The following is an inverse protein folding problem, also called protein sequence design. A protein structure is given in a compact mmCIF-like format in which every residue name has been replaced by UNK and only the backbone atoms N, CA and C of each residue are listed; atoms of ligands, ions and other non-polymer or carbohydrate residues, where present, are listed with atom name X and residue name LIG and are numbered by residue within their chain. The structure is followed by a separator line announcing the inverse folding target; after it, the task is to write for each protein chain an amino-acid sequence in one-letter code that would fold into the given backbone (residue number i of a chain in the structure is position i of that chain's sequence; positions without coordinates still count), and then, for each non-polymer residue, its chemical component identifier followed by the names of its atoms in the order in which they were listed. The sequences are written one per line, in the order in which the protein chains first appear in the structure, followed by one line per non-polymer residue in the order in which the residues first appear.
data_IF_049285559828
#
_entry.id   IF_049285559828
#
_cell.length_a   1.000
_cell.length_b   1.000
_cell.length_c   1.000
_cell.angle_alpha   90.00
_cell.angle_beta   90.00
_cell.angle_gamma   90.00
#
_symmetry.space_group_name_H-M   'P 1'
#
loop_
_entity.id
_entity.type
_entity.pdbx_description
1 polymer ?
#
# COMPACT_ATOMS: atom_id res chain seq x y z
N UNK A 1 -63.55 -62.13 -5.94
CA UNK A 1 -62.76 -61.91 -5.18
C UNK A 1 -61.66 -60.61 -5.54
N UNK A 2 -61.60 -59.54 -6.14
CA UNK A 2 -61.05 -59.13 -7.01
C UNK A 2 -60.48 -57.34 -6.57
N UNK A 3 -59.25 -57.16 -6.13
CA UNK A 3 -58.82 -56.32 -5.26
C UNK A 3 -58.05 -55.01 -5.97
N UNK A 4 -58.57 -54.23 -6.22
CA UNK A 4 -58.44 -53.28 -7.07
C UNK A 4 -57.23 -52.29 -6.58
N UNK A 5 -56.15 -52.11 -6.88
CA UNK A 5 -55.38 -51.09 -7.05
C UNK A 5 -54.84 -49.64 -6.90
N UNK A 6 -55.67 -49.36 -6.75
CA UNK A 6 -55.49 -47.42 -6.99
C UNK A 6 -54.18 -46.85 -7.20
N UNK A 7 -53.76 -46.60 -7.76
CA UNK A 7 -52.69 -45.73 -8.29
C UNK A 7 -52.84 -44.71 -8.52
N UNK A 8 -51.84 -43.80 -7.34
CA UNK A 8 -51.92 -42.80 -7.02
C UNK A 8 -51.00 -41.76 -7.97
N UNK A 9 -50.81 -40.82 -8.42
CA UNK A 9 -49.88 -40.01 -9.41
C UNK A 9 -48.82 -39.52 -8.37
N UNK A 10 -47.66 -39.14 -8.80
CA UNK A 10 -46.64 -38.49 -8.71
C UNK A 10 -46.32 -36.65 -8.97
N UNK A 11 -46.36 -36.17 -7.85
CA UNK A 11 -46.33 -34.98 -8.36
C UNK A 11 -45.33 -33.94 -9.18
N UNK A 12 -45.69 -33.47 -10.49
CA UNK A 12 -45.09 -32.91 -10.77
C UNK A 12 -43.99 -31.83 -10.44
N UNK A 13 -43.08 -31.86 -11.29
CA UNK A 13 -41.85 -31.69 -10.72
C UNK A 13 -42.11 -30.04 -11.33
N UNK A 14 -42.33 -28.93 -10.82
CA UNK A 14 -42.12 -27.53 -11.40
C UNK A 14 -41.06 -26.96 -11.88
N UNK A 15 -40.54 -26.84 -12.72
CA UNK A 15 -39.22 -25.97 -13.14
C UNK A 15 -39.42 -24.41 -12.47
N UNK A 16 -38.84 -24.23 -11.56
CA UNK A 16 -38.22 -23.53 -11.12
C UNK A 16 -37.25 -22.41 -11.92
N UNK A 17 -37.72 -21.12 -13.21
CA UNK A 17 -36.48 -20.44 -13.38
C UNK A 17 -36.03 -19.77 -12.90
N UNK A 18 -34.52 -19.95 -13.46
CA UNK A 18 -33.61 -18.96 -12.26
C UNK A 18 -33.32 -17.91 -12.74
N UNK A 19 -34.09 -16.42 -12.59
CA UNK A 19 -33.92 -15.42 -12.56
C UNK A 19 -33.80 -14.60 -11.85
N UNK A 20 -32.50 -14.10 -11.20
CA UNK A 20 -31.82 -13.77 -9.97
C UNK A 20 -30.56 -13.92 -9.52
N UNK A 21 -29.68 -13.26 -10.09
CA UNK A 21 -28.58 -12.62 -9.33
C UNK A 21 -27.89 -13.22 -7.82
N UNK A 22 -27.55 -14.44 -7.31
CA UNK A 22 -27.72 -14.30 -6.16
C UNK A 22 -26.40 -13.90 -5.25
N UNK A 23 -27.40 -12.46 -4.95
CA UNK A 23 -26.53 -11.45 -4.09
C UNK A 23 -25.67 -12.53 -2.99
N UNK A 24 -24.37 -12.01 -2.42
CA UNK A 24 -23.77 -12.48 -1.67
C UNK A 24 -24.78 -12.89 -0.36
N UNK A 25 -24.08 -13.59 0.13
CA UNK A 25 -24.82 -13.72 1.37
C UNK A 25 -24.18 -13.09 2.30
N UNK A 26 -25.40 -11.65 2.89
CA UNK A 26 -24.70 -10.56 3.49
C UNK A 26 -25.06 -11.13 4.97
N UNK A 27 -23.70 -11.57 6.08
CA UNK A 27 -23.66 -11.45 7.39
C UNK A 27 -24.67 -10.35 8.05
N UNK A 28 -25.55 -10.09 8.76
CA UNK A 28 -25.63 -8.99 9.85
C UNK A 28 -24.38 -8.61 10.60
N UNK A 29 -23.48 -8.32 9.93
CA UNK A 29 -22.46 -8.34 10.51
C UNK A 29 -21.80 -6.73 10.15
N UNK A 30 -21.88 -5.66 11.04
CA UNK A 30 -20.93 -4.49 10.08
C UNK A 30 -19.57 -4.16 11.43
N UNK A 31 -18.95 -3.98 10.55
CA UNK A 31 -17.45 -3.12 10.71
C UNK A 31 -17.62 -1.77 11.26
N UNK A 32 -17.30 -0.98 12.27
CA UNK A 32 -17.13 0.26 12.74
C UNK A 32 -15.53 0.64 13.31
N UNK A 33 -15.57 1.67 12.18
CA UNK A 33 -14.07 2.06 12.19
C UNK A 33 -14.69 3.42 12.48
N UNK A 34 -12.93 3.93 12.99
CA UNK A 34 -12.54 5.53 13.43
C UNK A 34 -12.72 5.78 14.41
N UNK A 35 -12.36 4.50 15.47
CA UNK A 35 -13.10 5.07 17.14
C UNK A 35 -12.17 6.07 17.32
N UNK A 36 -12.95 6.64 18.64
CA UNK A 36 -11.86 7.22 19.41
C UNK A 36 -11.43 5.84 20.47
N UNK A 37 -10.14 6.28 20.91
CA UNK A 37 -9.38 5.21 21.62
C UNK A 37 -10.12 4.78 22.91
N UNK A 38 -10.47 5.91 23.89
CA UNK A 38 -11.66 5.21 24.52
C UNK A 38 -13.47 5.09 24.32
N UNK A 39 -13.24 4.61 23.37
CA UNK A 39 -14.93 3.83 22.88
C UNK A 39 -14.72 2.60 23.35
N UNK A 40 -15.70 1.97 24.07
CA UNK A 40 -16.03 0.73 24.97
C UNK A 40 -16.95 0.02 23.97
N UNK A 41 -17.18 -1.36 24.20
CA UNK A 41 -18.33 -2.11 24.12
C UNK A 41 -19.45 -1.75 24.31
N UNK A 42 -19.53 -0.96 25.33
CA UNK A 42 -21.03 -0.65 26.17
C UNK A 42 -21.69 0.41 25.52
N UNK A 43 -20.58 1.52 25.76
CA UNK A 43 -20.90 2.80 24.30
C UNK A 43 -21.40 2.45 23.39
N UNK A 44 -20.77 2.06 22.08
CA UNK A 44 -21.39 1.03 21.25
C UNK A 44 -22.72 0.39 21.03
N UNK A 45 -22.91 -0.22 22.08
CA UNK A 45 -23.92 -0.72 22.37
C UNK A 45 -24.98 -0.19 22.95
N UNK A 46 -25.16 0.77 23.47
CA UNK A 46 -25.94 1.71 23.56
C UNK A 46 -26.20 2.79 22.82
N UNK A 47 -25.62 3.45 21.70
CA UNK A 47 -25.67 4.02 20.78
C UNK A 47 -26.53 3.52 19.81
N UNK A 48 -26.16 2.01 19.25
CA UNK A 48 -26.49 1.39 17.88
C UNK A 48 -27.63 0.93 18.30
N UNK A 49 -28.26 0.45 19.50
CA UNK A 49 -29.10 -0.45 20.62
C UNK A 49 -30.44 0.66 20.14
N UNK A 50 -30.33 1.83 20.54
CA UNK A 50 -31.42 2.87 19.86
C UNK A 50 -31.45 2.98 18.81
N UNK A 51 -30.98 2.27 17.70
CA UNK A 51 -31.24 2.19 16.18
C UNK A 51 -32.13 1.30 15.97
N UNK A 52 -31.18 -0.30 15.98
CA UNK A 52 -31.80 -1.36 16.14
C UNK A 52 -30.86 -2.45 17.14
N UNK A 53 -31.75 -4.01 17.51
CA UNK A 53 -31.58 -4.73 17.87
C UNK A 53 -30.07 -5.43 17.84
N UNK A 54 -29.27 -4.78 18.37
CA UNK A 54 -27.98 -5.18 18.86
C UNK A 54 -27.60 -7.04 19.80
N UNK A 55 -27.17 -7.27 18.65
CA UNK A 55 -26.90 -9.02 19.33
C UNK A 55 -25.14 -9.10 19.97
N UNK A 56 -24.27 -8.40 19.59
CA UNK A 56 -23.42 -8.72 19.81
C UNK A 56 -22.27 -7.52 19.43
N UNK A 57 -21.53 -6.89 20.54
CA UNK A 57 -20.16 -5.73 20.16
C UNK A 57 -18.71 -6.22 20.50
N UNK A 58 -18.00 -5.99 19.82
CA UNK A 58 -16.87 -6.28 19.97
C UNK A 58 -15.55 -4.90 19.34
N UNK A 59 -15.33 -4.61 20.20
CA UNK A 59 -13.96 -3.67 20.23
C UNK A 59 -12.71 -3.91 20.32
N UNK A 60 -11.75 -4.18 18.84
CA UNK A 60 -10.50 -4.77 18.70
C UNK A 60 -9.19 -4.06 19.71
N UNK A 61 -8.44 -4.53 20.16
CA UNK A 61 -7.85 -4.34 20.92
C UNK A 61 -6.49 -5.23 21.34
N UNK A 62 -5.06 -4.40 20.91
CA UNK A 62 -3.92 -4.74 20.74
C UNK A 62 -3.57 -5.92 21.88
N UNK A 63 -2.82 -7.01 21.58
CA UNK A 63 -3.09 -7.88 22.16
C UNK A 63 -2.21 -8.53 23.59
N UNK A 64 -1.40 -7.26 23.81
CA UNK A 64 -0.49 -6.73 25.14
C UNK A 64 -0.66 -5.58 25.46
N UNK A 65 -0.73 -4.35 24.89
CA UNK A 65 -1.06 -2.90 25.36
C UNK A 65 -2.92 -2.89 26.15
N UNK A 66 -3.61 -3.75 25.26
CA UNK A 66 -5.03 -3.85 25.37
C UNK A 66 -5.51 -2.33 25.31
N UNK A 67 -4.70 -1.57 24.50
CA UNK A 67 -5.38 -0.49 23.51
C UNK A 67 -6.04 -0.84 22.78
N UNK A 68 -7.19 0.27 22.46
CA UNK A 68 -7.83 0.19 21.55
C UNK A 68 -7.75 0.34 19.78
N UNK A 69 -7.55 -0.47 18.80
CA UNK A 69 -6.94 -0.17 17.65
C UNK A 69 -7.69 0.69 16.75
N UNK A 70 -8.84 1.61 17.41
CA UNK A 70 -9.81 2.10 16.60
C UNK A 70 -10.86 1.87 15.60
N UNK A 71 -10.83 0.31 16.23
CA UNK A 71 -12.58 -0.35 15.24
C UNK A 71 -12.55 -1.36 15.78
N UNK A 72 -14.31 -1.58 15.70
CA UNK A 72 -14.29 -2.78 16.78
C UNK A 72 -15.95 -3.24 15.48
N UNK A 73 -16.78 -4.11 15.55
CA UNK A 73 -17.70 -5.53 14.91
C UNK A 73 -18.75 -5.27 16.02
N UNK A 74 -20.12 -4.57 15.08
CA UNK A 74 -21.50 -5.04 15.48
C UNK A 74 -21.96 -6.47 14.62
N UNK A 75 -22.86 -7.04 15.46
CA UNK A 75 -23.80 -8.04 14.98
C UNK A 75 -25.05 -7.82 15.29
N UNK A 76 -25.73 -7.89 14.55
CA UNK A 76 -27.16 -7.98 14.02
C UNK A 76 -28.02 -9.02 14.26
N UNK A 77 -29.21 -8.85 14.83
CA UNK A 77 -30.21 -10.22 15.01
C UNK A 77 -30.49 -10.40 13.10
N UNK A 78 -30.64 -9.53 12.74
CA UNK A 78 -31.31 -9.17 11.07
C UNK A 78 -30.44 -8.28 10.29
N UNK A 79 -30.19 -8.62 8.68
CA UNK A 79 -29.89 -8.17 7.65
C UNK A 79 -30.36 -6.91 7.55
N UNK A 80 -31.97 -6.61 7.57
CA UNK A 80 -32.33 -5.71 7.87
C UNK A 80 -31.88 -4.41 8.62
N UNK A 81 -31.74 -4.81 9.88
CA UNK A 81 -31.32 -4.15 11.35
C UNK A 81 -29.84 -3.84 11.00
N UNK A 82 -28.94 -4.20 10.67
CA UNK A 82 -27.73 -3.77 10.23
C UNK A 82 -27.86 -2.88 8.59
N UNK A 83 -28.66 -2.98 7.70
CA UNK A 83 -28.71 -1.89 6.69
C UNK A 83 -29.72 -0.66 7.27
N UNK A 84 -30.40 -1.25 8.14
CA UNK A 84 -31.08 0.52 9.21
C UNK A 84 -29.71 1.63 9.39
N UNK A 85 -29.10 0.74 10.22
CA UNK A 85 -27.80 1.18 10.88
C UNK A 85 -26.64 1.78 10.29
N UNK A 86 -26.63 1.38 8.95
CA UNK A 86 -25.60 1.39 7.91
C UNK A 86 -26.14 2.55 6.95
N UNK A 87 -27.24 2.81 7.14
CA UNK A 87 -27.77 3.78 5.92
C UNK A 87 -27.85 5.43 7.31
N UNK A 88 -28.37 5.00 8.48
CA UNK A 88 -28.87 5.96 9.53
C UNK A 88 -27.53 6.24 10.26
N UNK A 89 -26.78 5.77 10.32
CA UNK A 89 -25.54 5.82 11.57
C UNK A 89 -24.19 5.80 10.92
N UNK A 90 -23.92 5.64 9.59
CA UNK A 90 -23.02 6.23 9.23
C UNK A 90 -21.93 7.33 9.29
N UNK A 91 -20.90 7.76 9.57
CA UNK A 91 -20.58 9.10 10.06
C UNK A 91 -20.98 9.16 11.01
N UNK A 92 -21.87 8.89 11.76
CA UNK A 92 -22.11 9.57 13.11
C UNK A 92 -20.89 10.02 14.29
N UNK A 93 -21.20 11.30 14.40
CA UNK A 93 -20.35 11.48 15.51
C UNK A 93 -20.28 11.06 17.29
N UNK A 94 -19.02 9.78 17.21
CA UNK A 94 -18.93 9.26 18.46
C UNK A 94 -17.80 9.44 19.12
N UNK A 95 -17.95 10.61 20.21
CA UNK A 95 -16.99 10.68 21.43
C UNK A 95 -16.02 11.99 20.45
N UNK A 96 -16.46 12.88 19.49
CA UNK A 96 -15.71 13.92 18.45
C UNK A 96 -15.33 13.39 17.64
N UNK A 97 -15.85 12.12 16.95
CA UNK A 97 -14.89 11.40 15.98
C UNK A 97 -15.58 11.04 15.01
N UNK A 98 -15.80 10.53 13.92
CA UNK A 98 -16.47 10.41 13.01
C UNK A 98 -16.52 8.59 12.17
N UNK A 99 -17.81 7.73 13.27
CA UNK A 99 -17.40 6.56 13.03
C UNK A 99 -17.96 6.24 11.41
N UNK A 100 -16.98 5.41 10.89
CA UNK A 100 -17.02 4.55 9.61
C UNK A 100 -18.35 3.00 9.59
N UNK A 101 -19.00 2.98 9.75
CA UNK A 101 -19.72 1.54 9.26
C UNK A 101 -19.14 1.28 7.54
N UNK A 102 -19.03 -0.22 7.71
CA UNK A 102 -19.42 -0.68 6.40
C UNK A 102 -19.55 -2.65 6.60
N UNK A 103 -19.75 -3.38 5.61
CA UNK A 103 -20.19 -4.52 5.78
C UNK A 103 -19.11 -5.45 6.57
N UNK A 104 -18.83 -6.27 7.25
CA UNK A 104 -18.10 -6.90 7.93
C UNK A 104 -17.55 -7.80 7.12
N UNK A 105 -16.78 -8.20 5.72
CA UNK A 105 -15.99 -9.34 5.00
C UNK A 105 -14.95 -9.89 5.83
N UNK A 106 -15.62 -11.30 6.14
CA UNK A 106 -14.77 -12.21 6.59
C UNK A 106 -13.56 -12.62 5.84
N UNK A 107 -14.07 -12.03 4.15
CA UNK A 107 -12.52 -12.58 3.12
C UNK A 107 -11.68 -12.02 3.27
N UNK A 108 -10.51 -12.29 3.69
CA UNK A 108 -9.29 -11.41 3.37
C UNK A 108 -9.08 -11.06 2.47
N UNK A 109 -9.09 -11.86 1.04
CA UNK A 109 -8.83 -11.45 -0.18
C UNK A 109 -9.91 -10.28 -1.03
N UNK A 110 -11.08 -10.60 -0.47
CA UNK A 110 -11.86 -9.58 -0.75
C UNK A 110 -11.68 -8.44 0.34
N UNK A 111 -10.99 -8.01 1.00
CA UNK A 111 -10.16 -7.05 1.48
C UNK A 111 -9.52 -6.30 0.97
N UNK A 112 -8.15 -7.40 0.37
CA UNK A 112 -7.41 -6.94 -0.22
C UNK A 112 -7.30 -6.17 -2.00
N UNK A 113 -8.42 -6.82 -2.17
CA UNK A 113 -9.00 -6.14 -3.52
C UNK A 113 -8.55 -4.19 -3.39
N UNK A 114 -8.02 -4.09 -5.02
CA UNK A 114 -7.99 -2.75 -5.30
C UNK A 114 -8.72 -2.27 -6.14
N UNK A 115 -9.71 -3.33 -7.11
CA UNK A 115 -10.55 -3.47 -7.63
C UNK A 115 -11.71 -2.37 -6.96
N UNK A 116 -11.95 -1.00 -7.63
CA UNK A 116 -13.24 -0.03 -7.58
C UNK A 116 -12.74 0.75 -6.68
N UNK A 117 -11.12 0.56 -5.88
CA UNK A 117 -10.80 1.76 -4.78
C UNK A 117 -10.15 3.17 -6.03
N UNK A 118 -10.60 3.80 -5.09
CA UNK A 118 -9.92 5.39 -6.04
C UNK A 118 -9.47 5.86 -4.49
N UNK A 119 -8.23 6.34 -5.18
CA UNK A 119 -7.47 7.47 -4.44
C UNK A 119 -7.71 9.72 -5.13
N UNK A 120 -8.04 10.09 -3.71
CA UNK A 120 -8.67 11.63 -4.03
C UNK A 120 -7.57 12.11 -3.40
N UNK A 121 -7.13 13.09 -3.91
CA UNK A 121 -5.39 14.14 -3.43
C UNK A 121 -6.22 15.01 -3.83
N UNK A 122 -5.35 16.41 -2.69
CA UNK A 122 -5.62 17.66 -2.80
C UNK A 122 -6.82 18.39 -1.94
N UNK A 123 -7.59 17.33 -1.21
CA UNK A 123 -9.27 17.33 -0.92
C UNK A 123 -8.65 18.79 0.38
N UNK A 124 -9.80 20.00 0.39
CA UNK A 124 -10.00 20.98 1.11
C UNK A 124 -9.54 20.46 2.76
N UNK A 125 -8.91 20.83 3.69
CA UNK A 125 -8.94 20.47 4.94
C UNK A 125 -10.04 20.67 5.64
N UNK A 126 -11.22 21.39 5.44
CA UNK A 126 -12.57 21.04 5.86
C UNK A 126 -13.65 19.62 5.44
N UNK A 127 -13.47 19.33 4.05
CA UNK A 127 -13.73 18.00 3.67
C UNK A 127 -13.52 16.99 4.68
N UNK A 128 -14.58 16.29 4.91
CA UNK A 128 -14.60 15.21 5.43
C UNK A 128 -15.16 14.29 4.91
N UNK A 129 -15.22 12.77 5.84
CA UNK A 129 -15.66 11.69 4.89
C UNK A 129 -16.84 11.05 4.75
N UNK A 130 -18.00 12.26 5.23
CA UNK A 130 -18.95 12.19 4.95
C UNK A 130 -19.13 13.30 3.52
N UNK A 131 -18.70 14.33 3.48
CA UNK A 131 -18.80 14.88 2.36
C UNK A 131 -18.09 14.59 1.39
N UNK A 132 -16.98 13.42 1.33
CA UNK A 132 -16.27 12.91 0.68
C UNK A 132 -17.28 11.82 -0.49
N UNK A 133 -18.08 10.91 0.37
CA UNK A 133 -19.35 9.88 0.62
C UNK A 133 -20.32 10.59 -0.24
N UNK A 134 -20.82 11.88 -0.06
CA UNK A 134 -21.73 12.54 -0.80
C UNK A 134 -21.41 12.75 -2.33
N UNK A 135 -20.18 13.19 -2.15
CA UNK A 135 -19.72 13.72 -4.04
C UNK A 135 -19.67 12.62 -4.46
N UNK A 136 -19.19 11.31 -3.90
CA UNK A 136 -18.74 10.44 -4.77
C UNK A 136 -19.69 9.23 -5.31
N UNK A 137 -21.46 9.46 -4.20
CA UNK A 137 -22.39 8.17 -4.61
C UNK A 137 -22.77 8.62 -5.15
N UNK A 138 -22.61 9.50 -6.08
CA UNK A 138 -23.58 9.69 -7.72
C UNK A 138 -23.09 8.50 -8.67
N UNK A 139 -22.36 8.29 -8.63
CA UNK A 139 -21.15 7.40 -9.57
C UNK A 139 -22.05 6.05 -9.14
N UNK A 140 -21.94 5.41 -7.85
CA UNK A 140 -22.11 4.24 -7.74
C UNK A 140 -22.54 4.12 -6.20
N UNK A 141 -22.44 2.58 -5.45
CA UNK A 141 -22.47 2.01 -4.52
C UNK A 141 -21.10 1.98 -4.26
N UNK A 142 -21.12 2.74 -2.86
CA UNK A 142 -19.31 3.23 -1.86
C UNK A 142 -20.03 2.04 -1.31
N UNK A 143 -18.58 0.97 -0.88
CA UNK A 143 -18.51 -0.06 -0.16
C UNK A 143 -17.71 0.84 1.10
N UNK A 144 -16.73 1.60 1.24
CA UNK A 144 -16.32 2.25 2.09
C UNK A 144 -15.76 3.74 1.61
N UNK A 145 -15.77 4.70 2.31
CA UNK A 145 -15.11 6.33 2.04
C UNK A 145 -14.46 6.36 3.00
N UNK A 146 -13.20 6.84 3.10
CA UNK A 146 -12.33 7.70 4.34
C UNK A 146 -11.01 8.85 3.74
N UNK A 147 -11.68 9.85 4.76
CA UNK A 147 -10.17 11.35 4.42
C UNK A 147 -10.11 10.46 5.21
N UNK A 148 -8.33 10.73 5.18
CA UNK A 148 -7.27 10.49 6.38
C UNK A 148 -6.76 11.71 6.67
N UNK A 149 -7.02 11.77 8.30
CA UNK A 149 -6.79 12.76 9.18
C UNK A 149 -5.65 12.10 10.01
N UNK A 150 -4.65 13.18 10.95
CA UNK A 150 -3.86 12.74 12.06
C UNK A 150 -4.41 12.57 13.07
N UNK A 151 -3.82 11.16 13.71
CA UNK A 151 -4.50 10.75 15.00
C UNK A 151 -4.73 11.55 16.21
N UNK A 152 -2.98 12.40 16.18
CA UNK A 152 -3.07 13.14 17.01
C UNK A 152 -4.19 14.48 17.01
N UNK A 153 -3.78 15.16 15.89
CA UNK A 153 -4.65 16.84 15.67
C UNK A 153 -6.00 16.52 15.51
N UNK A 154 -6.34 15.47 14.53
CA UNK A 154 -7.86 15.04 14.07
C UNK A 154 -7.43 16.17 12.72
N UNK A 155 -6.87 16.67 11.79
CA UNK A 155 -6.88 17.75 10.74
C UNK A 155 -6.50 16.69 9.71
N UNK A 156 -7.23 16.94 8.84
CA UNK A 156 -7.43 16.29 7.54
C UNK A 156 -5.70 16.49 7.13
N UNK A 157 -5.35 15.12 6.45
CA UNK A 157 -4.26 15.49 5.51
C UNK A 157 -4.43 15.89 3.97
N UNK A 158 -5.48 16.08 3.82
CA UNK A 158 -5.95 16.91 2.21
C UNK A 158 -5.71 15.33 1.22
N UNK A 159 -5.96 14.30 1.72
CA UNK A 159 -6.17 12.84 0.73
C UNK A 159 -7.22 12.65 1.53
N UNK A 160 -8.08 11.42 0.66
CA UNK A 160 -8.69 10.14 0.95
C UNK A 160 -9.15 9.44 0.47
N UNK A 161 -9.47 8.04 0.42
CA UNK A 161 -10.17 6.59 -0.67
C UNK A 161 -11.32 6.43 -0.52
N UNK A 162 -11.95 5.95 -2.03
CA UNK A 162 -13.32 5.72 -2.05
C UNK A 162 -13.06 4.24 -2.96
N UNK A 163 -14.31 3.60 -1.91
CA UNK A 163 -13.97 2.06 -2.35
C UNK A 163 -15.40 1.62 -2.83
N UNK A 164 -15.55 1.70 -3.93
CA UNK A 164 -16.35 1.16 -5.43
C UNK A 164 -17.24 -0.22 -5.08
N UNK A 165 -18.14 -0.40 -5.28
CA UNK A 165 -18.83 -1.89 -5.21
C UNK A 165 -17.95 -2.17 -6.90
N UNK A 166 -17.50 -1.52 -7.84
CA UNK A 166 -17.65 -2.20 -9.44
C UNK A 166 -16.51 -1.28 -10.05
N UNK A 167 -15.60 -1.84 -10.71
CA UNK A 167 -14.93 -0.91 -11.61
C UNK A 167 -14.81 -0.17 -12.26
N UNK A 168 -16.19 0.01 -12.81
CA UNK A 168 -16.39 0.99 -13.94
C UNK A 168 -17.31 2.45 -13.36
N UNK A 169 -18.03 1.73 -11.84
CA UNK A 169 -18.45 3.13 -10.93
C UNK A 169 -16.97 3.95 -10.36
N UNK A 170 -15.70 3.37 -10.47
CA UNK A 170 -14.64 3.71 -10.06
C UNK A 170 -13.99 4.44 -11.37
N UNK A 171 -13.77 3.91 -12.40
CA UNK A 171 -13.55 4.30 -13.51
C UNK A 171 -14.63 6.05 -14.00
N UNK A 172 -15.54 5.71 -13.84
CA UNK A 172 -16.47 7.02 -14.02
C UNK A 172 -15.85 8.41 -13.61
N UNK A 173 -16.01 7.86 -11.91
CA UNK A 173 -15.72 8.79 -10.95
C UNK A 173 -14.16 9.66 -11.29
N UNK A 174 -13.22 8.74 -11.62
CA UNK A 174 -12.35 9.20 -12.04
C UNK A 174 -11.68 9.96 -13.59
N UNK A 175 -12.78 9.61 -14.31
CA UNK A 175 -13.04 10.69 -15.65
C UNK A 175 -13.83 11.56 -15.16
N UNK A 176 -14.45 11.52 -14.22
CA UNK A 176 -15.76 12.87 -14.29
C UNK A 176 -14.97 13.49 -13.34
N UNK A 177 -14.56 13.46 -11.95
CA UNK A 177 -14.11 14.74 -11.09
C UNK A 177 -12.80 14.53 -11.28
N UNK A 178 -11.59 14.08 -11.86
CA UNK A 178 -10.14 14.26 -11.71
C UNK A 178 -10.14 15.61 -12.28
N UNK A 179 -9.12 16.60 -11.77
CA UNK A 179 -8.94 17.58 -12.33
C UNK A 179 -9.76 18.96 -12.21
N UNK A 180 -11.46 18.62 -11.36
CA UNK A 180 -12.20 19.38 -11.00
C UNK A 180 -12.20 19.96 -9.74
N UNK A 181 -12.81 21.09 -9.16
CA UNK A 181 -13.02 21.86 -8.03
C UNK A 181 -13.88 21.40 -7.32
N UNK A 182 -13.18 21.39 -5.95
CA UNK A 182 -14.35 20.90 -5.00
C UNK A 182 -13.49 21.68 -3.57
N UNK A 183 -14.60 22.00 -3.06
CA UNK A 183 -14.35 23.50 -2.32
C UNK A 183 -13.18 24.50 -2.39
N UNK A 184 -13.40 25.08 -3.78
CA UNK A 184 -12.11 25.88 -3.88
C UNK A 184 -10.62 25.13 -4.53
N UNK A 185 -11.05 24.11 -4.16
CA UNK A 185 -9.13 23.22 -5.20
C UNK A 185 -9.53 22.28 -5.23
N UNK A 186 -8.62 22.55 -6.77
CA UNK A 186 -8.48 20.86 -7.59
C UNK A 186 -8.04 19.69 -7.22
N UNK A 187 -9.21 19.13 -7.10
CA UNK A 187 -8.94 17.57 -6.75
C UNK A 187 -8.31 16.41 -7.74
N UNK A 188 -7.11 15.96 -7.12
CA UNK A 188 -6.77 14.85 -8.04
C UNK A 188 -6.97 13.39 -8.25
N UNK A 189 -8.10 12.98 -8.52
CA UNK A 189 -8.37 11.76 -8.61
C UNK A 189 -7.63 10.10 -9.81
N UNK A 190 -7.47 9.34 -8.66
CA UNK A 190 -6.57 7.85 -9.36
C UNK A 190 -7.36 7.09 -8.96
N UNK A 191 -6.69 5.87 -9.86
CA UNK A 191 -6.74 4.48 -9.25
C UNK A 191 -5.75 4.12 -8.05
N UNK A 192 -6.32 3.66 -6.90
CA UNK A 192 -5.87 2.76 -6.09
C UNK A 192 -4.65 1.91 -6.03
N UNK A 193 -3.02 2.66 -5.68
CA UNK A 193 -2.01 1.81 -6.08
C UNK A 193 -1.58 0.91 -4.73
N UNK A 194 -1.03 0.37 -4.35
CA UNK A 194 -0.67 -0.38 -3.36
C UNK A 194 0.92 0.53 -3.13
N UNK A 195 1.78 0.68 -1.81
CA UNK A 195 2.61 1.12 -1.96
C UNK A 195 4.05 0.70 -2.53
N UNK A 196 3.72 -1.14 -2.17
CA UNK A 196 5.02 -1.53 -3.25
C UNK A 196 4.97 -1.46 -4.38
N UNK A 197 3.46 -1.56 -5.42
CA UNK A 197 3.52 -1.45 -6.55
C UNK A 197 3.66 0.22 -7.10
N UNK A 198 3.02 1.32 -6.54
CA UNK A 198 3.89 2.46 -6.88
C UNK A 198 5.40 2.61 -6.77
N UNK A 199 5.82 2.22 -5.91
CA UNK A 199 7.22 2.06 -5.62
C UNK A 199 7.96 1.57 -7.19
N UNK A 200 7.17 0.64 -8.01
CA UNK A 200 7.92 -0.28 -8.67
C UNK A 200 7.46 0.66 -10.16
N UNK A 201 6.64 0.79 -9.87
CA UNK A 201 5.80 1.82 -11.45
C UNK A 201 6.07 3.03 -11.19
N UNK A 202 6.89 3.87 -10.38
CA UNK A 202 7.01 5.29 -10.78
C UNK A 202 8.14 5.27 -11.42
N UNK A 203 7.87 6.24 -12.24
CA UNK A 203 9.36 6.77 -13.37
C UNK A 203 10.22 6.91 -12.31
N UNK A 204 11.52 6.59 -12.65
CA UNK A 204 12.84 7.22 -11.78
C UNK A 204 14.18 7.66 -12.81
N UNK A 205 14.62 8.81 -12.14
CA UNK A 205 15.85 8.75 -12.88
C UNK A 205 17.16 9.30 -12.17
N UNK A 206 16.84 8.78 -10.95
CA UNK A 206 17.77 8.63 -9.99
C UNK A 206 18.37 7.48 -9.71
N UNK A 207 19.30 7.06 -9.59
CA UNK A 207 19.84 5.59 -9.29
C UNK A 207 20.83 5.72 -7.85
N UNK A 208 20.99 5.14 -6.78
CA UNK A 208 22.22 4.47 -5.61
C UNK A 208 23.08 3.84 -6.15
N UNK A 209 24.52 4.06 -6.86
CA UNK A 209 25.12 2.93 -6.97
C UNK A 209 26.26 2.49 -5.55
N UNK A 210 25.91 1.36 -5.30
CA UNK A 210 27.27 1.19 -3.98
C UNK A 210 28.21 -0.03 -4.69
N UNK A 211 29.24 -0.46 -3.68
CA UNK A 211 30.41 -0.73 -4.11
C UNK A 211 31.23 -0.34 -5.13
N UNK A 212 31.24 1.26 -5.51
CA UNK A 212 32.51 1.91 -6.05
C UNK A 212 33.63 1.53 -5.49
N UNK A 213 34.83 1.33 -6.88
CA UNK A 213 35.99 1.29 -6.24
C UNK A 213 36.79 2.81 -5.71
N UNK A 214 37.43 2.23 -4.47
CA UNK A 214 37.95 3.96 -4.30
C UNK A 214 39.07 4.87 -5.41
N UNK A 215 39.68 3.65 -6.04
CA UNK A 215 40.70 4.36 -7.39
C UNK A 215 39.44 5.07 -8.25
N UNK A 216 37.41 4.77 -8.36
CA UNK A 216 36.76 5.26 -9.51
C UNK A 216 36.85 6.18 -9.08
N UNK A 217 37.27 7.54 -10.25
CA UNK A 217 36.48 8.88 -10.29
C UNK A 217 35.42 9.32 -10.37
N UNK A 218 35.03 10.24 -9.99
CA UNK A 218 33.58 11.10 -10.61
C UNK A 218 33.71 10.69 -11.88
N UNK A 219 34.05 11.10 -12.46
CA UNK A 219 34.29 10.63 -14.21
C UNK A 219 34.30 9.71 -14.48
N UNK A 220 35.25 8.71 -13.90
CA UNK A 220 34.94 7.42 -14.76
C UNK A 220 34.00 7.03 -14.38
N UNK A 221 32.81 7.33 -13.27
CA UNK A 221 31.65 6.97 -12.81
C UNK A 221 30.53 7.80 -14.18
N UNK A 222 30.89 8.36 -14.48
CA UNK A 222 29.98 9.35 -15.71
C UNK A 222 30.43 8.82 -17.11
N UNK A 223 31.71 8.08 -17.70
CA UNK A 223 31.84 7.57 -18.34
C UNK A 223 31.43 6.15 -18.39
N UNK A 224 31.75 5.10 -17.40
CA UNK A 224 30.90 4.48 -17.13
C UNK A 224 29.18 4.44 -17.84
N UNK A 225 28.81 5.22 -17.36
CA UNK A 225 27.03 5.29 -17.16
C UNK A 225 26.49 6.27 -18.64
N UNK A 226 27.73 6.87 -19.24
CA UNK A 226 27.03 7.70 -20.52
C UNK A 226 26.59 6.86 -21.70
N UNK A 227 27.09 5.74 -21.87
CA UNK A 227 26.51 4.54 -22.66
C UNK A 227 25.04 4.64 -23.00
N UNK A 228 24.43 4.49 -21.59
CA UNK A 228 22.79 4.34 -20.87
C UNK A 228 22.04 5.68 -21.50
N UNK A 229 22.72 6.90 -21.76
CA UNK A 229 21.66 7.80 -21.80
C UNK A 229 22.42 9.22 -21.23
N UNK A 230 21.34 10.14 -21.60
CA UNK A 230 22.03 11.76 -20.79
C UNK A 230 21.88 11.55 -19.49
N UNK A 231 23.01 12.16 -19.03
CA UNK A 231 23.37 12.38 -17.26
C UNK A 231 23.11 13.94 -16.98
N UNK A 232 22.01 13.39 -16.39
CA UNK A 232 21.77 15.15 -15.45
C UNK A 232 22.42 14.97 -14.21
N UNK A 233 22.93 14.22 -13.58
CA UNK A 233 24.12 14.75 -12.42
C UNK A 233 24.79 13.62 -12.09
N UNK A 234 25.76 13.56 -11.83
CA UNK A 234 26.68 12.52 -11.15
C UNK A 234 27.15 12.81 -9.83
N UNK A 235 27.04 12.49 -8.52
CA UNK A 235 27.66 12.46 -7.55
C UNK A 235 28.39 11.76 -6.55
N UNK A 236 29.70 11.47 -6.63
CA UNK A 236 30.11 10.24 -5.50
C UNK A 236 30.62 10.87 -4.03
N UNK A 237 29.96 10.17 -3.42
CA UNK A 237 30.20 10.35 -1.99
C UNK A 237 31.14 10.41 -1.15
N UNK A 238 31.81 11.54 -0.66
CA UNK A 238 33.65 11.76 -0.48
C UNK A 238 33.47 11.77 1.10
N UNK A 239 34.25 11.45 2.09
CA UNK A 239 34.85 11.95 3.44
C UNK A 239 35.34 12.99 3.89
N UNK A 240 35.55 13.70 4.68
CA UNK A 240 36.12 14.92 5.12
C UNK A 240 37.04 15.09 4.20
N UNK A 241 38.31 14.05 4.06
CA UNK A 241 39.51 13.59 3.62
C UNK A 241 39.48 13.86 1.71
N UNK A 242 38.45 13.84 1.28
CA UNK A 242 38.80 13.97 -0.02
C UNK A 242 38.21 12.55 -0.72
N UNK A 243 38.36 11.34 0.40
CA UNK A 243 38.08 10.26 -0.57
C UNK A 243 36.69 9.74 -0.66
N UNK A 244 36.67 8.65 -1.60
CA UNK A 244 35.57 8.23 -2.35
C UNK A 244 35.06 7.15 -1.36
N UNK A 245 33.53 7.43 -0.52
CA UNK A 245 32.89 6.18 0.14
C UNK A 245 32.43 5.00 -0.23
N UNK A 246 32.86 4.66 -1.54
CA UNK A 246 32.34 3.75 -2.22
C UNK A 246 31.01 3.59 -2.65
N UNK A 247 29.96 4.83 -2.60
CA UNK A 247 29.00 4.89 -2.63
C UNK A 247 28.81 6.31 -3.64
N UNK A 248 27.66 6.23 -4.51
CA UNK A 248 27.17 7.61 -5.58
C UNK A 248 26.03 7.51 -5.87
N UNK A 249 25.64 8.70 -6.53
CA UNK A 249 23.89 8.94 -6.93
C UNK A 249 24.39 9.05 -8.52
N UNK A 250 23.88 8.66 -9.27
CA UNK A 250 23.51 9.27 -10.87
C UNK A 250 21.73 9.44 -11.09
N UNK A 251 21.71 10.36 -12.04
CA UNK A 251 20.64 11.36 -12.02
C UNK A 251 20.95 11.16 -13.64
N UNK A 252 19.69 10.37 -14.58
CA UNK A 252 19.46 10.36 -15.93
C UNK A 252 18.43 11.87 -16.04
N UNK A 253 18.47 11.78 -17.30
CA UNK A 253 17.38 13.11 -17.86
C UNK A 253 16.10 12.24 -18.06
N UNK A 254 16.00 11.03 -18.59
CA UNK A 254 14.85 10.05 -18.81
C UNK A 254 15.20 9.01 -18.03
N UNK A 255 13.27 8.20 -17.84
CA UNK A 255 13.43 6.99 -16.72
C UNK A 255 14.00 5.66 -17.66
N UNK A 256 14.04 5.56 -19.01
CA UNK A 256 14.55 4.36 -20.10
C UNK A 256 16.11 4.38 -19.59
N UNK A 257 16.96 5.38 -19.66
CA UNK A 257 18.40 5.43 -19.74
C UNK A 257 18.77 4.99 -18.14
N UNK A 258 17.82 5.26 -17.20
CA UNK A 258 18.42 4.58 -15.86
C UNK A 258 18.01 3.53 -15.82
N UNK A 259 17.01 3.15 -16.29
CA UNK A 259 16.61 1.66 -16.42
C UNK A 259 17.83 0.56 -16.79
N UNK A 260 18.32 0.84 -18.33
CA UNK A 260 18.81 0.48 -19.36
C UNK A 260 20.33 0.37 -18.14
N UNK A 261 20.77 1.69 -17.55
CA UNK A 261 22.03 1.69 -16.40
C UNK A 261 21.81 0.56 -15.25
N UNK A 262 20.77 0.38 -14.57
CA UNK A 262 20.52 -0.91 -13.51
C UNK A 262 20.66 -2.22 -14.44
N UNK A 263 20.42 -2.24 -15.60
CA UNK A 263 20.37 -3.64 -16.04
C UNK A 263 21.80 -3.84 -17.03
N UNK A 264 22.57 -2.99 -17.19
CA UNK A 264 23.83 -3.29 -17.94
C UNK A 264 24.85 -2.81 -16.45
N UNK A 265 24.56 -2.40 -15.38
CA UNK A 265 26.01 -2.11 -14.50
C UNK A 265 25.04 -2.83 -13.48
N UNK A 266 24.29 -3.00 -13.08
CA UNK A 266 24.18 -3.78 -12.15
C UNK A 266 24.87 -5.42 -11.85
N UNK A 267 25.44 -5.91 -11.16
CA UNK A 267 26.53 -7.53 -11.04
C UNK A 267 27.71 -7.16 -11.56
N UNK A 268 27.92 -5.87 -12.25
CA UNK A 268 29.03 -5.51 -13.18
C UNK A 268 30.45 -6.15 -12.44
N UNK A 269 31.43 -6.52 -12.12
CA UNK A 269 32.55 -7.01 -11.28
C UNK A 269 33.74 -5.92 -11.28
N UNK A 270 34.07 -5.05 -10.73
CA UNK A 270 35.32 -4.43 -10.35
C UNK A 270 36.13 -4.81 -9.43
N UNK A 271 37.76 -4.57 -9.88
CA UNK A 271 38.44 -4.98 -8.82
C UNK A 271 38.57 -3.69 -7.76
N UNK A 272 38.78 -4.14 -6.59
CA UNK A 272 38.56 -3.09 -5.13
C UNK A 272 39.81 -2.92 -4.67
N UNK A 273 40.96 -2.37 -4.16
CA UNK A 273 42.12 -2.01 -3.25
C UNK A 273 41.45 -1.64 -1.55
N UNK A 274 41.99 -3.11 -1.27
CA UNK A 274 41.57 -2.94 0.43
C UNK A 274 42.19 -2.77 1.35
N UNK A 275 42.62 -2.53 2.03
CA UNK A 275 43.49 -3.04 3.76
C UNK A 275 42.88 -3.71 3.72
N UNK A 276 43.91 -4.64 4.70
CA UNK A 276 43.78 -5.84 5.30
C UNK A 276 42.71 -5.83 6.31
N UNK A 277 42.46 -4.42 6.92
CA UNK A 277 41.82 -4.36 8.10
C UNK A 277 39.86 -3.93 7.25
N UNK A 278 39.83 -3.49 6.52
CA UNK A 278 38.25 -3.37 5.89
C UNK A 278 38.31 -4.91 5.08
N UNK A 279 38.89 -5.37 4.88
CA UNK A 279 39.43 -7.03 4.12
C UNK A 279 38.26 -7.87 5.39
N UNK A 280 38.71 -7.53 6.21
CA UNK A 280 38.15 -8.41 7.64
C UNK A 280 36.50 -8.19 7.46
N UNK A 281 36.48 -6.41 7.39
CA UNK A 281 35.29 -6.22 8.13
C UNK A 281 34.41 -6.72 6.96
N UNK A 282 34.84 -6.83 5.81
CA UNK A 282 33.86 -7.41 4.72
C UNK A 282 33.48 -8.33 4.32
N UNK A 283 34.19 -9.40 5.10
CA UNK A 283 33.98 -10.80 5.39
C UNK A 283 33.17 -11.18 6.20
N UNK A 284 33.16 -10.14 7.45
CA UNK A 284 31.86 -10.49 8.18
C UNK A 284 30.56 -10.10 7.77
N UNK A 285 30.59 -9.22 6.73
CA UNK A 285 29.40 -9.11 6.46
C UNK A 285 28.68 -9.97 5.18
N UNK A 286 29.55 -10.78 4.98
CA UNK A 286 29.44 -12.19 4.02
C UNK A 286 29.02 -12.89 4.53
N UNK A 287 28.37 -13.43 5.75
CA UNK A 287 28.10 -15.06 6.08
C UNK A 287 26.47 -14.86 6.11
N UNK A 288 25.95 -14.66 5.03
CA UNK A 288 24.13 -15.03 5.33
C UNK A 288 24.23 -15.31 3.47
N UNK A 289 25.23 -15.45 2.87
CA UNK A 289 25.08 -16.10 1.01
C UNK A 289 26.50 -16.64 0.38
N UNK A 290 26.51 -17.76 0.85
CA UNK A 290 27.49 -18.47 0.43
C UNK A 290 27.37 -18.87 -0.93
N UNK A 291 28.92 -18.86 -1.43
CA UNK A 291 29.60 -19.44 -3.10
C UNK A 291 30.13 -17.99 -3.44
N UNK A 292 31.43 -17.83 -3.47
CA UNK A 292 32.39 -18.44 -4.57
C UNK A 292 33.53 -17.41 -4.62
N UNK A 293 34.56 -19.02 -4.80
CA UNK A 293 35.99 -18.62 -5.22
C UNK A 293 37.11 -17.50 -5.10
N UNK A 294 37.78 -18.18 -4.09
CA UNK A 294 39.06 -17.36 -4.02
C UNK A 294 39.93 -17.38 -5.16
N UNK A 295 40.64 -16.20 -5.35
CA UNK A 295 41.81 -15.99 -6.40
C UNK A 295 42.40 -15.28 -6.02
N UNK A 296 43.67 -15.82 -5.30
CA UNK A 296 44.50 -14.73 -4.69
C UNK A 296 45.78 -14.52 -5.57
N UNK A 297 45.86 -13.18 -6.24
CA UNK A 297 46.97 -13.03 -6.40
C UNK A 297 47.79 -12.01 -5.70
N UNK A 298 49.06 -12.42 -4.94
CA UNK A 298 49.59 -11.78 -4.45
C UNK A 298 50.46 -11.06 -5.09
N UNK A 299 50.73 -9.50 -5.03
CA UNK A 299 52.00 -8.47 -5.03
C UNK A 299 52.51 -7.74 -4.36
N UNK A 300 53.51 -8.36 -3.79
CA UNK A 300 53.88 -7.49 -3.13
C UNK A 300 54.84 -6.68 -3.31
N UNK A 301 54.63 -5.33 -3.34
CA UNK A 301 55.29 -3.81 -3.16
C UNK A 301 55.47 -3.23 -2.26
N UNK A 302 56.48 -2.55 -1.77
CA UNK A 302 57.08 -1.81 -0.65
C UNK A 302 55.64 -0.87 -0.14
N UNK A 303 55.07 -1.00 1.43
CA UNK A 303 54.85 0.00 1.48
C UNK A 303 53.44 0.32 2.37
N UNK A 304 52.26 -0.56 1.77
CA UNK A 304 51.24 -0.83 2.39
C UNK A 304 50.53 -2.18 1.49
N UNK A 305 50.24 -3.08 2.87
CA UNK A 305 49.74 -4.62 1.89
C UNK A 305 48.18 -4.00 1.66
N UNK A 306 47.95 -3.78 0.15
CA UNK A 306 46.69 -3.67 -0.31
C UNK A 306 46.22 -5.07 -1.08
N UNK A 307 44.88 -5.31 -0.70
CA UNK A 307 44.66 -6.84 -0.95
C UNK A 307 43.33 -6.42 -2.42
N UNK A 308 43.65 -6.72 -3.41
CA UNK A 308 42.68 -6.92 -4.54
C UNK A 308 41.54 -7.79 -4.46
N UNK A 309 40.28 -7.58 -4.04
CA UNK A 309 39.08 -8.03 -3.77
C UNK A 309 38.48 -7.54 -5.48
N UNK A 310 37.82 -8.16 -6.07
CA UNK A 310 36.37 -8.55 -6.87
C UNK A 310 35.17 -8.24 -6.20
N UNK A 311 34.97 -7.16 -6.69
CA UNK A 311 33.29 -6.57 -6.27
C UNK A 311 32.40 -6.72 -7.18
N UNK A 312 31.07 -6.77 -6.87
CA UNK A 312 29.66 -6.27 -7.85
C UNK A 312 29.35 -5.32 -7.72
N UNK A 313 29.41 -4.22 -8.42
CA UNK A 313 28.77 -3.36 -8.67
C UNK A 313 27.30 -2.86 -8.28
N UNK A 314 26.53 -2.64 -7.34
CA UNK A 314 25.34 -2.11 -7.28
C UNK A 314 24.96 -1.40 -7.63
N UNK A 315 23.66 -1.70 -8.49
CA UNK A 315 23.12 -0.49 -9.02
C UNK A 315 21.69 -0.09 -8.88
N UNK A 316 20.49 0.78 -7.83
CA UNK A 316 19.35 0.35 -8.06
C UNK A 316 18.51 1.68 -8.14
N UNK A 317 17.65 1.65 -8.09
CA UNK A 317 16.65 2.85 -7.94
C UNK A 317 16.76 3.52 -6.69
N UNK A 318 17.22 5.20 -6.52
CA UNK A 318 17.60 5.79 -5.25
C UNK A 318 15.82 5.89 -4.58
N UNK A 319 15.75 5.39 -3.10
CA UNK A 319 14.45 5.89 -2.75
C UNK A 319 15.16 6.49 -1.33
N UNK A 320 14.55 7.53 -1.09
CA UNK A 320 14.72 8.71 -0.30
C UNK A 320 14.53 8.24 1.40
N UNK A 321 14.98 7.62 2.09
CA UNK A 321 14.52 6.98 3.89
C UNK A 321 13.98 8.42 4.67
N UNK A 322 13.14 7.92 5.20
CA UNK A 322 11.91 9.24 5.53
C UNK A 322 13.00 8.97 7.00
#
# INVERSE_FOLDING_TARGET
MSTETQNTPAPTKTEATPTGEAKPFRSAALYVGDLHPEVTEAALFEIFNAVAPVASVRVCRHAITRQSLGYGYLNFHSVRDAERVLDTMNFSLIRGRMARLMWSQRDPSLRKSSVGNVFVKNLDPEIDSKDLYDTFSIFGNIISCKVVSDQQTGKSKGFGFVHFETAESAAEAIAKVNGNVISGRVVYVSNFQKRDNRAKNAEFTNLYVKNIPKSMSQEDLEKLAAPFGEIASCVLAKNEQGESKGFGYLDFKEHESAKKCIEGLHGKEFDHEVTPAEAKKIKGDAEEKKEEEENKEQQEGEGKKTIIIKRKLFVARFIKRR
#
